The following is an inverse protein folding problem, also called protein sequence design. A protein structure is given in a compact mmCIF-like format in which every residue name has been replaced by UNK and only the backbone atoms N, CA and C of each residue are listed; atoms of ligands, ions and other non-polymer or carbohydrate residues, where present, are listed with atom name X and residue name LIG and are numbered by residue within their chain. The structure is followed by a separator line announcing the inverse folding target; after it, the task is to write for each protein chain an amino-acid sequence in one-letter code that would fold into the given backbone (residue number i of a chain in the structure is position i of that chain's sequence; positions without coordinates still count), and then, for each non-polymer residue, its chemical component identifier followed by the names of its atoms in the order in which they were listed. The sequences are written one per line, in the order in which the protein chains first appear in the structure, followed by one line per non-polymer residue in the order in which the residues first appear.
data_IF_083632171690
#
_entry.id   IF_083632171690
#
_cell.length_a   1.000
_cell.length_b   1.000
_cell.length_c   1.000
_cell.angle_alpha   90.00
_cell.angle_beta   90.00
_cell.angle_gamma   90.00
#
_symmetry.space_group_name_H-M   'P 1'
#
loop_
_entity.id
_entity.type
_entity.pdbx_description
1 polymer ?
#
# COMPACT_ATOMS: atom_id res chain seq x y z
N UNK A 1 -33.90 -35.23 55.43
CA UNK A 1 -32.92 -35.34 54.54
C UNK A 1 -32.34 -33.95 53.47
N UNK A 2 -31.87 -33.13 53.57
CA UNK A 2 -31.41 -31.70 52.67
C UNK A 2 -31.32 -32.28 51.22
N UNK A 3 -32.24 -31.76 50.43
CA UNK A 3 -31.63 -32.07 49.02
C UNK A 3 -30.30 -31.02 48.52
N UNK A 4 -29.37 -31.45 47.77
CA UNK A 4 -28.44 -30.47 47.46
C UNK A 4 -29.44 -29.41 46.53
N UNK A 5 -29.48 -28.19 46.96
CA UNK A 5 -29.51 -27.05 45.77
C UNK A 5 -28.73 -26.91 44.99
N UNK A 6 -29.27 -25.44 43.92
CA UNK A 6 -28.88 -25.99 42.31
C UNK A 6 -27.28 -25.41 41.79
N UNK A 7 -26.47 -26.65 41.48
CA UNK A 7 -24.86 -26.60 41.75
C UNK A 7 -25.29 -25.95 39.83
N UNK A 8 -26.16 -25.95 39.40
CA UNK A 8 -26.43 -25.69 37.71
C UNK A 8 -26.00 -24.29 37.45
N UNK A 9 -26.16 -23.46 38.33
CA UNK A 9 -26.36 -21.65 37.90
C UNK A 9 -24.39 -21.52 38.17
N UNK A 10 -23.61 -21.95 39.21
CA UNK A 10 -22.47 -21.74 39.41
C UNK A 10 -21.71 -21.79 38.25
N UNK A 11 -21.71 -23.13 38.07
CA UNK A 11 -21.00 -24.24 36.54
C UNK A 11 -21.38 -23.11 35.71
N UNK A 12 -22.18 -22.72 35.03
CA UNK A 12 -22.77 -21.92 34.00
C UNK A 12 -21.76 -20.61 33.96
N UNK A 13 -22.10 -19.83 35.16
CA UNK A 13 -21.49 -18.24 35.59
C UNK A 13 -19.65 -18.74 35.21
N UNK A 14 -18.91 -20.28 35.77
CA UNK A 14 -17.75 -20.32 35.63
C UNK A 14 -17.46 -20.33 33.83
N UNK A 15 -18.42 -21.23 33.37
CA UNK A 15 -18.18 -21.73 32.17
C UNK A 15 -18.13 -19.65 31.15
N UNK A 16 -19.15 -19.21 31.16
CA UNK A 16 -19.36 -17.99 30.89
C UNK A 16 -18.18 -17.19 30.94
N UNK A 17 -17.31 -16.90 32.30
CA UNK A 17 -16.19 -16.21 32.76
C UNK A 17 -15.01 -16.96 32.15
N UNK A 18 -14.78 -18.27 31.77
CA UNK A 18 -13.96 -18.99 30.59
C UNK A 18 -13.73 -18.08 29.46
N UNK A 19 -14.80 -18.69 28.81
CA UNK A 19 -15.17 -17.91 27.36
C UNK A 19 -15.23 -16.50 27.06
N UNK A 20 -15.82 -15.29 28.28
CA UNK A 20 -14.70 -14.56 28.70
C UNK A 20 -13.12 -14.11 28.33
N UNK A 21 -12.80 -15.14 29.41
CA UNK A 21 -11.33 -14.74 29.21
C UNK A 21 -10.40 -15.30 28.40
N UNK A 22 -11.22 -16.56 27.74
CA UNK A 22 -10.60 -16.67 26.22
C UNK A 22 -10.59 -15.64 24.90
N UNK A 23 -11.80 -15.11 25.25
CA UNK A 23 -12.05 -13.96 23.89
C UNK A 23 -11.20 -12.87 24.19
N UNK A 24 -10.74 -12.47 25.89
CA UNK A 24 -9.88 -11.44 26.05
C UNK A 24 -8.22 -11.51 25.57
N UNK A 25 -8.12 -12.96 25.95
CA UNK A 25 -6.83 -12.97 25.31
C UNK A 25 -6.20 -13.27 23.97
N UNK A 26 -7.53 -13.55 23.04
CA UNK A 26 -7.65 -13.84 21.52
C UNK A 26 -7.55 -12.14 21.10
N UNK A 27 -8.31 -11.51 21.99
CA UNK A 27 -8.17 -10.14 21.22
C UNK A 27 -6.98 -9.56 21.41
N UNK A 28 -5.97 -9.43 22.96
CA UNK A 28 -4.99 -9.15 22.80
C UNK A 28 -4.00 -9.77 21.90
N UNK A 29 -4.10 -10.78 21.53
CA UNK A 29 -3.04 -12.02 20.66
C UNK A 29 -2.86 -11.39 19.41
N UNK A 30 -4.25 -10.69 18.70
CA UNK A 30 -5.07 -9.91 17.48
C UNK A 30 -4.24 -8.91 17.84
N UNK A 31 -4.26 -7.69 18.71
CA UNK A 31 -3.67 -6.43 18.94
C UNK A 31 -2.01 -6.41 18.73
N UNK A 32 -1.49 -7.20 19.46
CA UNK A 32 -0.29 -7.93 19.91
C UNK A 32 0.48 -8.30 18.40
N UNK A 33 0.27 -9.16 17.42
CA UNK A 33 -0.09 -9.39 16.06
C UNK A 33 0.12 -8.56 15.15
N UNK A 34 -1.06 -6.91 15.09
CA UNK A 34 -0.90 -6.18 14.14
C UNK A 34 0.01 -5.19 14.79
N UNK A 35 0.46 -4.95 16.02
CA UNK A 35 1.53 -3.69 16.23
C UNK A 35 3.06 -4.44 15.61
N UNK A 36 2.95 -5.99 15.81
CA UNK A 36 4.50 -6.68 15.28
C UNK A 36 4.37 -6.23 13.72
N UNK A 37 3.28 -6.45 13.08
CA UNK A 37 3.28 -6.28 11.82
C UNK A 37 3.45 -4.67 11.57
N UNK A 38 2.96 -3.83 11.74
CA UNK A 38 3.20 -2.30 11.43
C UNK A 38 4.56 -2.28 12.10
N UNK A 39 5.11 -2.39 12.69
CA UNK A 39 6.77 -2.54 13.30
C UNK A 39 7.57 -2.96 12.31
N UNK A 40 7.48 -4.24 11.87
CA UNK A 40 8.01 -4.70 10.39
C UNK A 40 7.94 -4.32 9.50
N UNK A 41 6.20 -4.01 8.76
CA UNK A 41 6.57 -2.97 8.09
C UNK A 41 5.74 -1.83 8.09
N UNK A 42 7.07 -0.55 8.10
CA UNK A 42 6.43 0.52 8.00
C UNK A 42 6.52 1.26 7.01
N UNK A 43 5.33 1.91 6.94
CA UNK A 43 4.88 2.40 5.55
C UNK A 43 5.54 4.15 5.87
N UNK A 44 5.92 4.70 4.78
CA UNK A 44 6.42 6.04 4.33
C UNK A 44 5.21 6.53 4.07
N UNK A 45 4.49 7.40 4.17
CA UNK A 45 3.69 8.41 3.70
C UNK A 45 4.25 9.61 2.60
N UNK A 46 3.81 9.99 1.76
CA UNK A 46 4.06 11.49 1.24
C UNK A 46 3.84 12.38 1.86
N UNK A 47 4.78 13.34 2.44
CA UNK A 47 4.66 14.40 3.59
C UNK A 47 4.81 15.51 2.48
N UNK A 48 4.50 16.79 3.25
CA UNK A 48 4.97 18.13 2.66
C UNK A 48 6.75 18.73 1.82
N UNK A 49 7.57 17.98 2.51
CA UNK A 49 8.63 17.98 1.37
C UNK A 49 8.80 17.11 0.52
N UNK A 50 8.25 15.99 0.62
CA UNK A 50 7.99 15.19 -0.84
C UNK A 50 7.56 16.05 -2.17
N UNK A 51 6.31 16.70 -1.44
CA UNK A 51 5.60 17.18 -1.99
C UNK A 51 6.25 18.71 -2.81
N UNK A 52 6.61 19.09 -1.93
CA UNK A 52 7.66 20.51 -2.42
C UNK A 52 8.24 20.19 -3.86
N UNK A 53 9.52 19.02 -3.52
CA UNK A 53 10.35 18.43 -4.18
C UNK A 53 9.30 17.90 -5.36
N UNK A 54 8.62 17.85 -5.65
CA UNK A 54 7.85 16.75 -6.58
C UNK A 54 7.68 18.41 -7.30
N UNK A 55 7.00 19.14 -6.54
CA UNK A 55 6.70 20.67 -7.83
C UNK A 55 7.60 21.10 -8.20
N UNK A 56 8.77 21.03 -7.23
CA UNK A 56 10.31 21.51 -8.32
C UNK A 56 10.12 20.53 -9.50
N UNK A 57 10.63 19.22 -8.91
CA UNK A 57 11.08 18.77 -10.14
C UNK A 57 10.32 18.34 -11.46
N UNK A 58 8.48 18.60 -11.21
CA UNK A 58 8.17 18.18 -12.29
C UNK A 58 7.68 19.38 -13.29
N UNK A 59 8.39 20.41 -13.57
CA UNK A 59 8.02 21.39 -13.56
C UNK A 59 7.99 21.09 -15.32
N UNK A 60 7.12 21.23 -15.95
CA UNK A 60 6.90 20.66 -17.55
C UNK A 60 6.62 19.65 -17.70
N UNK A 61 7.03 18.68 -16.83
CA UNK A 61 6.11 17.30 -17.09
C UNK A 61 4.84 17.07 -17.15
N UNK A 62 3.79 16.56 -18.24
CA UNK A 62 2.57 17.04 -17.61
C UNK A 62 1.97 15.00 -18.01
N UNK A 63 2.69 14.11 -17.43
CA UNK A 63 1.77 12.86 -17.53
C UNK A 63 3.16 12.29 -16.18
N UNK A 64 2.22 11.44 -15.84
CA UNK A 64 2.00 10.83 -14.81
C UNK A 64 2.02 8.92 -14.66
N UNK A 65 2.75 8.27 -14.04
CA UNK A 65 2.66 7.06 -14.43
C UNK A 65 2.84 6.60 -12.99
N UNK A 66 1.87 5.54 -12.61
CA UNK A 66 1.38 5.12 -10.78
C UNK A 66 1.86 3.31 -11.51
N UNK A 67 2.64 3.06 -10.58
CA UNK A 67 2.94 1.41 -10.62
C UNK A 67 2.92 0.97 -9.34
N UNK A 68 2.49 -0.49 -9.49
CA UNK A 68 2.82 -1.13 -8.08
C UNK A 68 4.01 -1.53 -7.54
N UNK A 69 5.29 -1.96 -8.00
CA UNK A 69 6.80 -2.68 -8.39
C UNK A 69 7.78 -1.64 -9.14
N UNK A 70 8.71 -1.92 -8.55
CA UNK A 70 10.00 -1.17 -9.35
C UNK A 70 10.34 -2.52 -10.39
N UNK A 71 10.07 -2.27 -11.76
CA UNK A 71 10.21 -2.64 -12.92
C UNK A 71 8.94 -3.01 -13.86
N UNK A 72 7.85 -2.38 -12.99
CA UNK A 72 6.39 -2.45 -14.02
C UNK A 72 6.96 -0.73 -14.72
N UNK A 73 7.42 0.02 -14.53
CA UNK A 73 6.82 1.10 -15.06
C UNK A 73 7.64 0.88 -16.60
N UNK A 74 9.06 0.05 -16.19
CA UNK A 74 10.02 -0.33 -17.57
C UNK A 74 9.33 -1.57 -18.69
N UNK A 75 8.26 -2.58 -17.61
CA UNK A 75 8.34 -3.55 -18.57
C UNK A 75 6.73 -3.17 -19.09
N UNK A 76 6.00 -2.24 -18.14
CA UNK A 76 4.50 -2.23 -19.16
C UNK A 76 4.59 -0.62 -19.50
N UNK A 77 4.96 -0.02 -19.13
CA UNK A 77 5.14 1.88 -19.83
C UNK A 77 6.58 2.42 -20.03
N UNK A 78 7.33 1.30 -20.35
CA UNK A 78 8.86 1.90 -21.01
C UNK A 78 8.43 2.58 -22.56
N UNK A 79 7.41 2.21 -23.30
CA UNK A 79 7.22 2.58 -24.66
C UNK A 79 7.37 4.42 -24.49
N UNK A 80 6.50 4.65 -23.22
CA UNK A 80 5.48 6.06 -22.64
C UNK A 80 6.94 6.20 -22.27
N UNK A 81 7.87 6.03 -21.12
CA UNK A 81 9.23 6.47 -20.86
C UNK A 81 10.11 7.35 -21.82
N UNK A 82 10.06 6.14 -23.07
CA UNK A 82 11.09 7.05 -24.04
C UNK A 82 10.05 7.84 -25.18
N UNK A 83 8.82 8.49 -24.84
CA UNK A 83 8.21 9.05 -25.83
C UNK A 83 8.31 10.24 -24.91
N UNK A 84 7.55 10.41 -23.73
CA UNK A 84 7.38 11.92 -23.18
C UNK A 84 7.99 11.89 -21.80
N UNK A 85 7.88 12.61 -20.97
CA UNK A 85 8.53 12.67 -19.53
C UNK A 85 7.76 12.70 -18.84
N UNK A 86 7.75 11.84 -17.84
CA UNK A 86 6.97 11.41 -16.97
C UNK A 86 7.24 11.26 -15.47
N UNK A 87 6.39 11.99 -14.48
CA UNK A 87 6.41 11.33 -13.07
C UNK A 87 6.41 10.18 -12.77
N UNK A 88 7.02 9.49 -12.43
CA UNK A 88 6.77 7.85 -11.77
C UNK A 88 7.05 7.55 -10.44
N UNK A 89 5.63 7.06 -10.09
CA UNK A 89 5.05 6.73 -8.75
C UNK A 89 5.11 5.26 -8.39
N UNK A 90 6.45 4.73 -7.75
CA UNK A 90 6.17 3.45 -7.64
C UNK A 90 5.61 3.33 -6.33
N UNK A 91 4.90 1.90 -5.69
CA UNK A 91 3.91 2.19 -4.53
C UNK A 91 4.54 1.28 -3.62
N UNK A 92 5.65 0.20 -3.78
CA UNK A 92 5.99 -0.26 -3.08
C UNK A 92 7.76 -0.73 -3.11
N UNK A 93 8.57 -1.52 -1.95
CA UNK A 93 9.46 -1.34 -1.80
C UNK A 93 10.45 -0.68 -1.86
N UNK A 94 10.30 0.75 -1.33
CA UNK A 94 11.28 1.72 -1.05
C UNK A 94 12.28 1.97 -0.21
N UNK A 95 11.54 0.67 1.13
CA UNK A 95 12.80 0.32 2.05
C UNK A 95 13.62 -0.70 1.28
N UNK A 96 13.44 -1.53 0.31
CA UNK A 96 15.17 -2.40 -0.74
C UNK A 96 15.65 -1.60 -1.21
N UNK A 97 17.02 -1.09 -0.68
CA UNK A 97 17.57 -0.19 -1.28
C UNK A 97 18.00 -0.85 -2.70
N UNK A 98 18.29 -2.09 -2.99
CA UNK A 98 18.37 -2.88 -4.56
C UNK A 98 17.36 -2.80 -5.57
N UNK A 99 16.18 -2.44 -4.92
CA UNK A 99 14.79 -2.45 -5.45
C UNK A 99 14.47 -0.83 -6.35
N UNK A 100 15.48 0.08 -4.85
CA UNK A 100 15.25 1.07 -4.86
C UNK A 100 16.05 1.96 -6.11
N UNK A 101 17.54 1.08 -6.19
CA UNK A 101 18.34 1.54 -7.04
C UNK A 101 17.97 1.13 -8.73
N UNK A 102 17.62 -0.04 -8.75
CA UNK A 102 16.83 -0.45 -9.93
C UNK A 102 16.13 0.28 -10.33
N UNK A 103 15.02 1.28 -9.76
CA UNK A 103 13.70 1.91 -10.04
C UNK A 103 14.52 3.11 -10.82
N UNK A 104 15.56 3.60 -9.87
CA UNK A 104 16.33 4.83 -10.20
C UNK A 104 16.86 4.80 -11.07
N UNK A 105 18.07 3.74 -11.55
CA UNK A 105 18.24 3.49 -12.74
C UNK A 105 17.48 3.33 -13.92
N UNK A 106 16.86 2.91 -13.55
CA UNK A 106 15.57 3.00 -15.07
C UNK A 106 15.52 4.40 -15.47
N UNK A 107 14.89 4.78 -14.48
CA UNK A 107 14.28 6.51 -14.82
C UNK A 107 15.26 7.73 -15.38
N UNK A 108 16.70 7.29 -14.53
CA UNK A 108 17.84 7.75 -14.74
C UNK A 108 18.08 7.77 -16.54
N UNK A 109 18.12 6.58 -16.88
CA UNK A 109 18.05 6.19 -18.94
C UNK A 109 16.92 6.63 -19.72
N UNK A 110 15.70 7.17 -19.18
CA UNK A 110 14.58 7.63 -19.57
C UNK A 110 14.73 8.80 -19.20
N UNK A 111 15.32 9.70 -18.28
CA UNK A 111 15.43 10.79 -18.07
C UNK A 111 13.98 11.28 -16.96
N UNK A 112 13.64 10.78 -16.57
CA UNK A 112 12.28 10.80 -15.78
C UNK A 112 12.39 11.27 -14.61
N UNK A 113 11.22 11.88 -13.83
CA UNK A 113 11.35 11.75 -12.37
C UNK A 113 10.37 10.61 -11.45
N UNK A 114 11.46 10.58 -10.15
CA UNK A 114 10.36 9.27 -9.81
C UNK A 114 10.53 9.42 -8.10
N UNK A 115 9.40 8.85 -7.72
CA UNK A 115 9.12 8.67 -6.05
C UNK A 115 9.09 6.99 -5.83
N UNK A 116 9.46 6.52 -4.84
CA UNK A 116 9.11 5.23 -4.61
C UNK A 116 8.68 4.90 -3.28
N UNK A 117 7.51 4.57 -2.97
CA UNK A 117 6.96 4.61 -1.73
C UNK A 117 7.17 3.18 -0.89
N UNK A 118 6.63 2.76 0.46
CA UNK A 118 6.90 1.55 0.99
C UNK A 118 5.86 0.85 1.45
N UNK A 119 4.84 0.87 0.27
CA UNK A 119 3.89 -0.15 0.73
C UNK A 119 4.46 -1.23 0.56
N UNK A 120 3.81 -2.38 1.64
CA UNK A 120 4.28 -3.42 1.67
C UNK A 120 3.74 -4.98 0.56
N UNK A 121 5.02 -5.06 -0.44
CA UNK A 121 4.52 -5.83 -1.00
C UNK A 121 4.37 -7.33 -0.92
N UNK A 122 5.07 -7.80 0.26
CA UNK A 122 4.71 -8.92 0.84
C UNK A 122 4.69 -8.76 2.58
N UNK A 123 3.62 -9.66 2.85
CA UNK A 123 3.65 -9.51 4.40
C UNK A 123 4.12 -11.14 5.04
N UNK A 124 5.19 -11.43 6.03
CA UNK A 124 5.90 -13.13 6.35
C UNK A 124 5.35 -13.67 4.95
N UNK A 125 6.26 -13.26 3.95
CA UNK A 125 6.08 -14.01 2.57
C UNK A 125 5.15 -14.03 1.91
N UNK A 126 3.78 -13.68 2.17
CA UNK A 126 2.94 -13.60 1.61
C UNK A 126 2.35 -12.27 0.59
N UNK A 127 1.76 -12.06 -0.71
CA UNK A 127 1.17 -11.19 -1.15
C UNK A 127 0.64 -10.23 -0.09
N UNK A 128 0.91 -8.79 -0.17
CA UNK A 128 -0.03 -8.27 0.62
C UNK A 128 -1.10 -7.78 -0.19
N UNK A 129 -2.56 -7.53 -0.12
CA UNK A 129 -3.43 -7.62 -0.67
C UNK A 129 -3.99 -5.87 -0.52
N UNK A 130 -3.59 -5.05 0.66
CA UNK A 130 -3.34 -3.71 0.89
C UNK A 130 -4.52 -3.92 1.94
N UNK A 131 -5.45 -5.07 2.61
CA UNK A 131 -6.69 -4.73 3.24
C UNK A 131 -6.50 -3.46 4.15
N UNK A 132 -5.28 -2.97 4.90
CA UNK A 132 -5.28 -2.01 6.20
C UNK A 132 -4.80 -1.32 5.46
N UNK A 133 -3.94 -0.86 4.23
CA UNK A 133 -3.34 0.37 3.87
C UNK A 133 -3.74 1.08 2.57
N UNK A 134 -5.13 0.44 2.12
CA UNK A 134 -5.65 0.64 0.81
C UNK A 134 -6.24 1.99 1.23
N UNK A 135 -6.87 2.60 2.20
CA UNK A 135 -7.26 4.09 2.74
C UNK A 135 -5.97 5.07 2.57
N UNK A 136 -4.60 4.57 3.40
CA UNK A 136 -3.38 5.24 3.20
C UNK A 136 -3.40 5.46 1.72
N UNK A 137 -2.95 4.10 0.55
CA UNK A 137 -2.68 4.41 -0.72
C UNK A 137 -2.95 5.69 -1.16
N UNK A 138 -4.38 5.65 -0.98
CA UNK A 138 -5.65 6.43 -2.00
C UNK A 138 -5.42 7.88 -1.61
N UNK A 139 -5.01 8.32 -0.08
CA UNK A 139 -4.75 9.98 0.43
C UNK A 139 -3.40 9.80 -0.20
N UNK A 140 -2.43 8.66 -0.64
CA UNK A 140 -1.17 9.41 -1.37
C UNK A 140 -1.34 9.97 -2.73
N UNK A 141 -1.92 8.54 -3.09
CA UNK A 141 -2.17 9.12 -4.44
C UNK A 141 -3.31 9.95 -4.97
N UNK A 142 -4.01 10.21 -4.00
CA UNK A 142 -5.30 12.17 -4.29
C UNK A 142 -4.02 13.08 -3.90
N UNK A 143 -2.71 12.62 -3.43
CA UNK A 143 -1.88 14.12 -2.97
C UNK A 143 -1.15 14.09 -3.72
N UNK A 144 -0.52 13.30 -4.86
CA UNK A 144 0.08 13.32 -6.18
C UNK A 144 -0.97 13.66 -7.17
N UNK A 145 -2.14 13.49 -7.29
CA UNK A 145 -3.02 13.77 -8.37
C UNK A 145 -3.35 15.27 -8.25
N UNK A 146 -3.11 15.43 -7.10
CA UNK A 146 -3.44 16.76 -6.87
C UNK A 146 -2.14 17.56 -6.87
N UNK A 147 -1.31 17.83 -7.13
CA UNK A 147 -0.19 18.24 -7.09
C UNK A 147 0.04 19.87 -8.31
N UNK A 148 -0.84 18.72 -9.67
CA UNK A 148 -1.12 19.81 -10.89
C UNK A 148 -2.08 19.39 -11.28
N UNK A 149 -2.68 20.01 -12.67
CA UNK A 149 -3.38 19.30 -13.45
C UNK A 149 -2.60 18.33 -14.30
N UNK A 150 -2.72 16.93 -14.52
CA UNK A 150 -1.82 16.06 -15.25
C UNK A 150 -2.64 15.77 -16.99
N UNK A 151 -2.00 15.47 -18.25
CA UNK A 151 -2.42 15.59 -19.45
C UNK A 151 -3.21 14.13 -19.70
N UNK A 152 -2.01 13.17 -19.17
CA UNK A 152 -1.90 11.88 -19.11
C UNK A 152 -1.74 11.39 -17.54
N UNK A 153 -2.53 10.37 -17.32
CA UNK A 153 -2.64 9.69 -16.30
C UNK A 153 -2.28 7.94 -16.40
N UNK A 154 -1.09 6.98 -16.91
CA UNK A 154 -0.78 5.86 -16.79
C UNK A 154 -0.85 4.66 -15.75
N UNK A 155 -1.49 3.52 -15.73
CA UNK A 155 -1.64 3.03 -14.82
C UNK A 155 -1.89 1.57 -14.66
N UNK A 156 -1.41 0.25 -14.36
CA UNK A 156 -1.73 -0.94 -14.84
C UNK A 156 -3.15 -1.32 -15.62
N UNK A 157 -3.69 -2.19 -15.85
CA UNK A 157 -4.46 -2.14 -16.82
C UNK A 157 -6.03 -2.69 -15.46
N UNK A 158 -6.61 -3.04 -15.94
CA UNK A 158 -7.90 -3.41 -14.83
C UNK A 158 -7.77 -4.36 -14.05
N UNK A 159 -7.19 -5.50 -14.90
CA UNK A 159 -7.28 -6.76 -14.74
C UNK A 159 -5.99 -7.22 -14.25
N UNK A 160 -4.82 -6.22 -13.87
CA UNK A 160 -3.52 -6.58 -13.23
C UNK A 160 -2.83 -7.11 -14.44
N UNK A 161 -3.05 -6.87 -15.53
CA UNK A 161 -1.90 -8.07 -16.31
C UNK A 161 -2.41 -9.43 -16.70
N UNK A 162 -1.56 -9.92 -15.68
CA UNK A 162 -1.88 -11.21 -15.32
C UNK A 162 -2.40 -11.72 -14.14
N UNK A 163 -3.73 -10.84 -13.93
CA UNK A 163 -3.87 -11.11 -12.29
C UNK A 163 -3.58 -11.09 -11.05
N UNK A 164 -2.49 -9.81 -11.65
CA UNK A 164 -2.08 -9.44 -10.01
C UNK A 164 -2.55 -8.99 -9.29
N UNK A 165 -2.68 -8.90 -7.91
CA UNK A 165 -3.46 -7.93 -7.10
C UNK A 165 -3.03 -7.19 -6.83
N UNK A 166 -1.82 -6.26 -6.45
CA UNK A 166 -1.51 -5.26 -6.35
C UNK A 166 -1.60 -4.32 -7.72
N UNK A 167 -1.51 -4.92 -8.93
CA UNK A 167 -1.70 -4.13 -9.91
C UNK A 167 -3.31 -3.43 -10.16
N UNK A 168 -4.20 -4.24 -9.73
CA UNK A 168 -5.60 -4.45 -9.70
C UNK A 168 -6.01 -3.49 -8.79
N UNK A 169 -5.31 -3.24 -7.43
CA UNK A 169 -5.52 -2.37 -6.48
C UNK A 169 -4.92 -1.04 -6.14
N UNK A 170 -3.82 -0.60 -7.76
CA UNK A 170 -3.06 0.13 -8.14
C UNK A 170 -3.53 1.22 -9.02
N UNK A 171 -4.51 0.06 -9.65
CA UNK A 171 -5.19 0.77 -11.47
C UNK A 171 -6.43 1.92 -10.11
N UNK A 172 -7.68 1.12 -9.64
CA UNK A 172 -8.50 1.29 -9.27
C UNK A 172 -8.89 2.55 -8.18
N UNK A 173 -7.66 2.88 -6.99
CA UNK A 173 -7.66 3.93 -6.45
C UNK A 173 -6.94 5.01 -7.49
N UNK A 174 -6.22 5.03 -8.61
CA UNK A 174 -5.49 6.03 -9.36
C UNK A 174 -6.80 6.68 -10.32
N UNK A 175 -7.61 5.62 -10.81
CA UNK A 175 -8.67 6.09 -11.82
C UNK A 175 -9.74 7.06 -11.02
N UNK A 176 -9.94 6.54 -9.68
CA UNK A 176 -10.85 7.25 -8.41
C UNK A 176 -10.46 8.62 -8.31
N UNK A 177 -9.25 8.95 -8.02
CA UNK A 177 -8.31 10.04 -7.53
C UNK A 177 -8.58 11.33 -8.86
N UNK A 178 -8.75 10.41 -10.19
CA UNK A 178 -8.45 11.16 -11.53
C UNK A 178 -9.97 11.79 -12.07
N UNK A 179 -10.88 11.22 -11.47
CA UNK A 179 -12.21 11.46 -11.58
C UNK A 179 -12.49 12.79 -11.00
#
# INVERSE_FOLDING_TARGET
QKTPGPQRGTDMKKKILILISILIILIQIYLLSVLAISALYPISHINEEDLSYLRQKTKGINHLMIVAHPDDESIWGGAHLLEEDYLVVCLTNGSCQAREQEFQAALEQTGDVGIILNYPDKILGLRSGWRFQRKSVIQDLEKILSLKQWDTVATHNQDGEYGHIQHRLTHSPALRAFD
#
